data_IF_927917895776
#
_entry.id   IF_927917895776
#
_cell.length_a   1.000
_cell.length_b   1.000
_cell.length_c   1.000
_cell.angle_alpha   90.00
_cell.angle_beta   90.00
_cell.angle_gamma   90.00
#
_symmetry.space_group_name_H-M   'P 1'
#
loop_
_entity.id
_entity.type
_entity.pdbx_description
1 polymer ?
#
# COMPACT_ATOMS: atom_id res chain seq x y z
N UNK A 1 -10.06 -1.41 -20.06
CA UNK A 1 -9.94 -2.66 -20.99
C UNK A 1 -8.65 -3.31 -20.59
N UNK A 2 -8.90 -4.49 -20.22
CA UNK A 2 -7.65 -5.15 -20.36
C UNK A 2 -6.77 -5.70 -21.42
N UNK A 3 -5.54 -5.10 -21.57
CA UNK A 3 -4.37 -5.36 -22.60
C UNK A 3 -3.85 -7.29 -22.62
N UNK A 4 -4.53 -7.78 -22.22
CA UNK A 4 -4.01 -9.63 -22.22
C UNK A 4 -4.02 -9.98 -23.69
N UNK A 5 -2.79 -10.71 -23.95
CA UNK A 5 -2.58 -10.99 -24.92
C UNK A 5 -2.21 -12.58 -24.95
N UNK A 6 -1.45 -13.01 -26.21
CA UNK A 6 -1.47 -14.32 -26.21
C UNK A 6 0.15 -14.08 -25.74
N UNK A 7 0.80 -13.33 -25.72
CA UNK A 7 2.10 -13.16 -24.70
C UNK A 7 2.40 -12.72 -23.75
N UNK A 8 0.86 -12.31 -22.87
CA UNK A 8 1.01 -12.19 -21.42
C UNK A 8 1.07 -13.17 -20.69
N UNK A 9 2.18 -13.17 -19.79
CA UNK A 9 2.44 -14.31 -19.18
C UNK A 9 1.97 -13.77 -17.34
N UNK A 10 1.99 -12.56 -17.26
CA UNK A 10 1.94 -12.02 -16.02
C UNK A 10 0.13 -10.88 -15.85
N UNK A 11 -0.29 -10.96 -15.23
CA UNK A 11 -1.58 -9.84 -14.86
C UNK A 11 -1.60 -9.82 -13.73
N UNK A 12 -1.23 -8.36 -13.29
CA UNK A 12 -2.03 -7.96 -12.03
C UNK A 12 -3.18 -6.81 -11.94
N UNK A 13 -4.42 -7.11 -11.72
CA UNK A 13 -5.97 -6.73 -11.74
C UNK A 13 -5.68 -6.10 -10.52
N UNK A 14 -6.42 -4.64 -10.45
CA UNK A 14 -6.65 -3.87 -8.95
C UNK A 14 -7.77 -4.18 -9.21
N UNK A 15 -8.35 -4.47 -7.72
CA UNK A 15 -10.35 -4.53 -7.38
C UNK A 15 -10.58 -3.61 -6.19
N UNK A 16 -11.35 -2.60 -6.79
CA UNK A 16 -11.61 -1.65 -5.64
C UNK A 16 -13.17 -2.08 -5.30
N UNK A 17 -13.54 -1.70 -4.45
CA UNK A 17 -15.30 -1.72 -3.70
C UNK A 17 -15.85 -0.54 -3.38
N UNK A 18 -17.26 -0.10 -3.38
CA UNK A 18 -17.58 0.56 -2.96
C UNK A 18 -18.72 -0.15 -1.51
N UNK A 19 -19.34 -1.45 -2.09
CA UNK A 19 -20.20 -2.14 -1.28
C UNK A 19 -19.73 -4.04 -1.35
N UNK A 20 -20.02 -4.32 -0.03
CA UNK A 20 -20.08 -5.80 -0.34
C UNK A 20 -20.52 -6.00 -1.27
N UNK A 21 -19.87 -7.76 -1.59
CA UNK A 21 -20.13 -8.75 -2.82
C UNK A 21 -19.48 -8.21 -4.23
N UNK A 22 -19.01 -6.48 -4.32
CA UNK A 22 -18.34 -6.57 -5.51
C UNK A 22 -17.00 -7.12 -5.68
N UNK A 23 -16.34 -7.24 -4.64
CA UNK A 23 -14.48 -7.68 -5.20
C UNK A 23 -15.21 -9.47 -5.24
N UNK A 24 -15.93 -9.99 -4.62
CA UNK A 24 -16.55 -11.15 -4.95
C UNK A 24 -16.49 -11.66 -6.78
N UNK A 25 -17.31 -10.79 -7.39
CA UNK A 25 -17.47 -10.90 -8.28
C UNK A 25 -16.75 -10.51 -9.06
N UNK A 26 -15.60 -9.17 -8.84
CA UNK A 26 -14.29 -9.30 -9.66
C UNK A 26 -13.54 -10.76 -9.43
N UNK A 27 -13.33 -10.93 -8.27
CA UNK A 27 -12.64 -12.27 -8.25
C UNK A 27 -12.62 -13.55 -8.58
N UNK A 28 -13.94 -13.65 -8.77
CA UNK A 28 -14.70 -15.38 -9.46
C UNK A 28 -14.05 -14.77 -10.73
N UNK A 29 -14.57 -13.81 -11.33
CA UNK A 29 -14.36 -13.26 -12.93
C UNK A 29 -12.89 -13.48 -13.25
N UNK A 30 -11.99 -12.84 -12.43
CA UNK A 30 -10.41 -12.74 -12.77
C UNK A 30 -9.72 -14.08 -12.65
N UNK A 31 -10.32 -15.10 -11.33
CA UNK A 31 -9.34 -16.30 -10.88
C UNK A 31 -7.93 -16.18 -10.87
N UNK A 32 -7.53 -14.88 -9.62
CA UNK A 32 -6.79 -14.98 -9.77
C UNK A 32 -5.65 -16.73 -8.70
N UNK A 33 -4.34 -16.29 -9.42
CA UNK A 33 -3.11 -17.09 -8.35
C UNK A 33 -2.63 -16.32 -7.33
N UNK A 34 -2.92 -15.53 -6.86
CA UNK A 34 -2.41 -14.80 -5.99
C UNK A 34 -3.42 -13.77 -5.44
N UNK A 35 -3.87 -13.84 -4.19
CA UNK A 35 -4.65 -12.34 -3.85
C UNK A 35 -3.48 -11.29 -2.52
N UNK A 36 -3.75 -10.40 -3.03
CA UNK A 36 -2.86 -9.40 -2.02
C UNK A 36 -4.11 -8.57 -1.39
N UNK A 37 -3.82 -8.35 0.17
CA UNK A 37 -4.52 -7.20 0.58
C UNK A 37 -3.34 -6.54 1.55
N UNK A 38 -3.17 -4.86 1.19
CA UNK A 38 -1.84 -4.21 1.44
C UNK A 38 -2.33 -3.97 2.87
N UNK A 39 -3.81 -3.61 3.22
CA UNK A 39 -4.43 -2.98 4.30
C UNK A 39 -5.59 -2.41 4.21
N UNK A 40 -6.29 -2.65 5.60
CA UNK A 40 -7.74 -2.23 5.74
C UNK A 40 -7.83 -0.54 6.21
N UNK A 41 -7.85 0.46 5.76
CA UNK A 41 -7.78 1.53 5.85
C UNK A 41 -9.45 2.23 5.94
N UNK A 42 -10.04 3.20 5.94
CA UNK A 42 -11.29 4.05 6.33
C UNK A 42 -11.94 4.41 5.30
N UNK A 43 -11.48 4.47 3.54
CA UNK A 43 -11.83 4.41 2.29
C UNK A 43 -13.11 3.37 2.18
N UNK A 44 -14.34 4.44 1.84
CA UNK A 44 -15.53 4.22 1.95
C UNK A 44 -16.37 4.00 3.14
N UNK A 45 -15.69 4.10 3.98
CA UNK A 45 -16.52 3.70 5.27
C UNK A 45 -17.78 4.09 5.17
N UNK A 46 -18.14 5.61 4.96
CA UNK A 46 -19.50 5.99 4.53
C UNK A 46 -20.67 5.01 4.18
N UNK A 47 -19.32 3.95 3.16
CA UNK A 47 -21.00 3.23 2.47
C UNK A 47 -20.77 1.31 2.99
N UNK A 48 -19.88 1.00 4.19
CA UNK A 48 -19.79 0.06 4.28
C UNK A 48 -19.26 -0.13 6.04
N UNK A 49 -19.76 1.21 6.73
CA UNK A 49 -20.25 1.34 8.34
C UNK A 49 -19.06 1.11 9.15
N UNK A 50 -17.81 0.26 8.82
CA UNK A 50 -17.10 0.29 9.82
C UNK A 50 -15.92 -0.72 8.96
N UNK A 51 -14.68 -0.80 9.60
CA UNK A 51 -13.63 -0.87 9.07
C UNK A 51 -13.42 -2.72 9.09
N UNK A 52 -13.98 -3.23 9.89
CA UNK A 52 -14.83 -5.04 10.42
C UNK A 52 -15.24 -5.15 8.87
N UNK A 53 -16.01 -3.89 8.45
CA UNK A 53 -16.60 -4.33 7.21
C UNK A 53 -16.17 -4.30 6.05
N UNK A 54 -14.97 -3.61 5.42
CA UNK A 54 -14.03 -3.40 5.03
C UNK A 54 -13.32 -4.51 4.54
N UNK A 55 -12.91 -4.99 5.98
CA UNK A 55 -11.79 -6.11 6.24
C UNK A 55 -12.60 -7.28 5.22
N UNK A 56 -14.13 -7.78 6.04
CA UNK A 56 -14.76 -8.98 4.81
C UNK A 56 -15.10 -8.46 3.32
N UNK A 57 -15.22 -7.10 3.47
CA UNK A 57 -15.69 -6.75 2.14
C UNK A 57 -13.80 -7.46 1.16
N UNK A 58 -12.78 -6.41 1.16
CA UNK A 58 -11.60 -6.98 0.50
C UNK A 58 -10.84 -8.56 1.02
N UNK A 59 -11.45 -9.04 1.87
CA UNK A 59 -11.47 -10.99 1.89
C UNK A 59 -12.39 -11.72 1.22
N UNK A 60 -13.70 -11.23 0.19
CA UNK A 60 -14.15 -11.60 -0.64
C UNK A 60 -13.01 -11.95 -1.96
N UNK A 61 -11.80 -11.18 -1.93
CA UNK A 61 -11.19 -12.05 -2.84
C UNK A 61 -10.56 -12.86 -2.98
N UNK A 62 -11.02 -14.10 -1.56
CA UNK A 62 -10.93 -15.45 -1.46
C UNK A 62 -11.50 -16.55 -2.37
N UNK A 63 -13.06 -15.92 -2.75
CA UNK A 63 -13.84 -16.56 -3.37
C UNK A 63 -13.00 -16.89 -4.74
N UNK A 64 -12.67 -15.96 -5.42
CA UNK A 64 -11.86 -16.52 -6.75
C UNK A 64 -10.04 -17.65 -6.57
N UNK A 65 -10.09 -17.18 -5.47
CA UNK A 65 -8.98 -18.22 -5.45
C UNK A 65 -8.94 -19.75 -5.41
N UNK A 66 -8.08 -20.22 -5.62
CA UNK A 66 -7.78 -21.73 -5.75
C UNK A 66 -7.75 -22.18 -4.37
N UNK A 67 -7.71 -23.58 -4.30
CA UNK A 67 -7.37 -24.42 -3.15
C UNK A 67 -5.84 -24.27 -2.96
N UNK A 68 -5.07 -24.02 -1.69
CA UNK A 68 -3.85 -23.54 -1.31
C UNK A 68 -3.15 -22.42 -2.13
N UNK A 69 -3.69 -21.55 -2.90
CA UNK A 69 -3.28 -20.26 -3.04
C UNK A 69 -2.81 -19.67 -2.31
N UNK A 70 -1.73 -18.44 -2.58
CA UNK A 70 -0.92 -17.93 -1.89
C UNK A 70 -2.01 -16.38 -1.40
N UNK A 71 -2.48 -16.14 -0.22
CA UNK A 71 -3.03 -14.46 -0.20
C UNK A 71 -2.24 -13.77 1.01
N UNK A 72 -1.77 -12.62 0.22
CA UNK A 72 -0.52 -12.03 0.85
C UNK A 72 -0.81 -10.71 1.64
N UNK A 73 -0.96 -10.55 3.31
CA UNK A 73 -1.41 -9.72 3.88
C UNK A 73 -0.56 -9.04 5.31
N UNK A 74 -1.04 -8.07 4.95
CA UNK A 74 -0.09 -6.89 5.82
C UNK A 74 -0.24 -7.63 7.15
N UNK A 75 0.42 -8.11 7.74
CA UNK A 75 1.22 -8.31 9.22
C UNK A 75 1.09 -7.53 10.21
N UNK A 76 1.24 -5.94 9.69
CA UNK A 76 1.09 -4.59 10.85
C UNK A 76 -0.41 -4.27 10.97
N UNK A 77 -1.03 -4.65 9.96
CA UNK A 77 -2.43 -4.20 10.30
C UNK A 77 -2.95 -4.83 10.70
N UNK A 78 -3.94 -4.56 12.79
CA UNK A 78 -4.58 -5.07 13.42
C UNK A 78 -5.89 -5.92 12.72
N UNK A 79 -6.54 -5.15 11.74
CA UNK A 79 -8.02 -6.29 11.35
C UNK A 79 -7.64 -7.26 10.05
N UNK A 80 -6.58 -7.36 9.51
CA UNK A 80 -6.20 -8.61 8.57
C UNK A 80 -5.70 -9.63 9.94
N UNK A 81 -4.60 -9.15 10.98
CA UNK A 81 -4.67 -10.20 12.30
C UNK A 81 -5.20 -10.85 12.99
N UNK A 82 -6.73 -10.25 12.88
CA UNK A 82 -7.53 -10.77 13.39
C UNK A 82 -8.48 -11.65 12.60
N UNK A 83 -8.53 -11.30 11.54
CA UNK A 83 -9.41 -11.98 10.85
C UNK A 83 -9.39 -13.53 10.10
N UNK A 84 -10.81 -14.24 10.33
CA UNK A 84 -10.73 -15.55 9.99
C UNK A 84 -10.47 -15.74 8.86
N UNK A 85 -9.65 -16.44 8.38
CA UNK A 85 -9.66 -16.76 6.64
C UNK A 85 -10.06 -17.76 6.31
N UNK A 86 -10.93 -17.90 5.24
CA UNK A 86 -10.90 -19.16 4.86
C UNK A 86 -9.45 -20.65 4.48
N UNK A 87 -10.44 -21.71 5.27
CA UNK A 87 -8.98 -22.62 5.21
C UNK A 87 -8.44 -23.11 3.35
N UNK A 88 -9.12 -23.00 2.63
CA UNK A 88 -8.32 -22.85 1.41
C UNK A 88 -7.24 -22.38 0.65
N UNK A 89 -6.52 -21.19 1.96
CA UNK A 89 -5.55 -20.20 1.12
C UNK A 89 -4.72 -20.03 2.28
N UNK A 90 -3.61 -20.41 1.63
CA UNK A 90 -2.45 -19.74 2.78
C UNK A 90 -2.47 -18.44 2.93
N UNK A 91 -1.98 -17.92 4.30
CA UNK A 91 -1.52 -16.86 4.34
C UNK A 91 -0.04 -16.56 3.95
N UNK A 92 0.30 -15.53 3.53
CA UNK A 92 1.69 -15.08 3.58
C UNK A 92 1.72 -13.62 4.20
N UNK A 93 2.19 -13.42 5.33
CA UNK A 93 2.59 -12.46 6.20
C UNK A 93 3.82 -11.62 5.83
N UNK A 94 3.33 -10.46 5.46
CA UNK A 94 4.44 -9.11 5.51
C UNK A 94 4.51 -8.02 6.60
N UNK A 95 5.32 -7.81 6.87
CA UNK A 95 5.56 -6.79 8.01
C UNK A 95 6.87 -5.39 7.74
N UNK A 96 6.78 -4.52 8.43
CA UNK A 96 7.54 -3.39 8.57
C UNK A 96 8.16 -3.63 10.17
N UNK A 97 9.10 -4.70 10.47
CA UNK A 97 9.62 -5.06 11.74
C UNK A 97 9.49 -6.23 12.68
N UNK A 98 8.14 -6.85 11.93
CA UNK A 98 7.83 -8.43 13.15
C UNK A 98 8.59 -9.45 12.23
N UNK A 99 9.72 -9.67 12.52
CA UNK A 99 10.93 -11.09 12.26
C UNK A 99 9.94 -11.82 12.10
N UNK A 100 8.43 -12.37 12.77
CA UNK A 100 7.63 -13.68 12.81
C UNK A 100 6.80 -13.86 11.47
N UNK A 101 6.70 -12.64 10.67
CA UNK A 101 6.64 -12.18 9.65
C UNK A 101 6.98 -13.41 8.61
N UNK A 102 6.11 -13.91 7.90
CA UNK A 102 6.85 -14.70 6.27
C UNK A 102 8.20 -13.84 5.59
N UNK A 103 7.83 -12.95 5.58
CA UNK A 103 8.99 -11.51 4.58
C UNK A 103 8.26 -10.29 5.69
N UNK A 104 9.67 -9.81 6.09
CA UNK A 104 9.65 -8.55 6.81
C UNK A 104 10.99 -7.37 6.32
N UNK A 105 10.19 -6.65 6.22
CA UNK A 105 11.57 -5.26 6.58
C UNK A 105 12.21 -4.87 7.88
N UNK A 106 13.30 -4.56 7.74
CA UNK A 106 14.40 -4.29 8.78
C UNK A 106 14.99 -3.38 8.62
N UNK A 107 15.70 -2.40 9.01
CA UNK A 107 16.99 -0.98 8.92
C UNK A 107 15.99 -0.40 7.84
N UNK A 108 15.02 0.09 8.02
CA UNK A 108 14.11 1.25 6.89
C UNK A 108 14.71 2.34 6.78
N UNK A 109 15.56 3.01 5.92
CA UNK A 109 16.18 4.25 5.97
C UNK A 109 15.52 4.86 4.80
N UNK A 110 15.38 6.26 4.90
CA UNK A 110 15.26 6.98 3.45
C UNK A 110 16.08 8.04 3.38
N UNK A 111 16.38 8.38 2.13
CA UNK A 111 17.41 9.64 1.26
C UNK A 111 16.87 10.26 0.42
N UNK A 112 17.35 10.91 -0.34
CA UNK A 112 16.90 11.72 -1.34
C UNK A 112 16.43 10.67 -2.77
N UNK A 113 16.88 9.64 -2.79
CA UNK A 113 16.62 8.92 -3.80
C UNK A 113 15.37 7.89 -3.59
N UNK A 114 15.08 7.77 -2.32
CA UNK A 114 13.79 6.95 -2.24
C UNK A 114 14.54 5.83 -0.73
N UNK A 115 13.94 4.56 -0.86
CA UNK A 115 13.81 4.38 0.18
C UNK A 115 14.73 2.97 0.32
N UNK A 116 15.77 2.57 1.20
CA UNK A 116 16.57 1.43 1.27
C UNK A 116 16.04 0.54 2.83
N UNK A 117 16.25 -0.71 2.63
CA UNK A 117 16.14 -1.55 3.86
C UNK A 117 16.82 -3.06 3.40
N UNK A 118 16.76 -3.80 4.70
CA UNK A 118 17.11 -5.22 4.66
C UNK A 118 16.04 -5.77 4.85
N UNK A 119 15.57 -6.57 3.43
CA UNK A 119 14.61 -7.82 3.51
C UNK A 119 15.05 -9.26 4.32
N UNK A 120 14.31 -9.77 4.81
CA UNK A 120 14.18 -10.63 5.50
C UNK A 120 13.07 -11.49 4.90
N UNK A 121 12.87 -12.70 4.24
CA UNK A 121 12.11 -13.85 3.71
C UNK A 121 12.91 -14.91 4.06
N UNK A 122 11.87 -15.65 5.10
CA UNK A 122 12.04 -17.33 5.65
C UNK A 122 12.57 -18.17 4.80
N UNK A 123 11.79 -18.34 3.27
CA UNK A 123 12.00 -19.20 2.35
C UNK A 123 12.98 -18.75 1.75
N UNK A 124 13.60 -17.37 1.32
CA UNK A 124 14.53 -17.11 0.13
C UNK A 124 15.85 -16.66 0.75
N UNK A 125 15.94 -16.53 1.48
CA UNK A 125 16.61 -15.34 2.85
C UNK A 125 17.16 -13.86 3.31
N UNK A 126 17.73 -13.71 3.18
CA UNK A 126 17.89 -11.94 3.11
C UNK A 126 18.60 -10.88 2.00
N UNK A 127 18.26 -10.01 1.64
CA UNK A 127 18.20 -9.26 0.63
C UNK A 127 18.40 -7.84 1.19
N UNK A 128 19.67 -7.20 0.77
CA UNK A 128 19.21 -5.67 0.55
C UNK A 128 18.49 -5.14 -0.54
N UNK A 129 17.52 -4.14 -0.23
CA UNK A 129 16.77 -3.49 -1.00
C UNK A 129 16.67 -2.35 -1.03
N UNK A 130 16.72 -1.37 -2.16
CA UNK A 130 16.56 -0.18 -2.65
C UNK A 130 15.16 0.01 -3.92
N UNK A 131 14.16 0.84 -3.20
CA UNK A 131 13.16 1.01 -4.35
C UNK A 131 13.31 3.31 -4.19
N UNK A 132 12.93 3.24 -5.47
CA UNK A 132 13.02 5.04 -5.92
C UNK A 132 11.72 5.64 -5.57
N UNK A 133 11.11 5.16 -4.38
CA UNK A 133 9.87 5.86 -3.73
C UNK A 133 10.34 5.85 -2.35
N UNK A 134 9.45 6.76 -1.68
CA UNK A 134 9.57 7.26 -0.69
C UNK A 134 8.46 6.65 0.64
N UNK A 135 8.74 7.10 1.53
CA UNK A 135 7.96 6.98 3.04
C UNK A 135 7.49 5.22 2.93
N UNK A 136 7.49 4.73 4.53
CA UNK A 136 7.10 3.88 4.96
C UNK A 136 6.31 2.52 4.18
N UNK A 137 5.14 3.54 3.80
CA UNK A 137 4.30 2.85 2.76
C UNK A 137 4.90 2.12 1.60
N UNK A 138 5.49 2.50 1.02
CA UNK A 138 6.07 2.05 0.21
C UNK A 138 6.93 1.06 -0.03
N UNK A 139 7.71 1.02 1.60
CA UNK A 139 8.60 -0.55 1.37
C UNK A 139 7.46 -1.47 1.70
N UNK A 140 6.09 -1.05 2.31
CA UNK A 140 5.25 -2.39 2.47
C UNK A 140 4.79 -2.74 1.11
N UNK A 141 4.35 -1.79 0.59
CA UNK A 141 3.92 -2.04 -1.13
C UNK A 141 5.34 -3.08 -1.71
N UNK A 142 6.57 -2.76 -1.92
CA UNK A 142 7.40 -3.62 -1.83
C UNK A 142 7.48 -4.62 -1.16
N UNK A 143 7.21 -5.00 0.08
CA UNK A 143 7.08 -6.84 0.45
C UNK A 143 6.05 -7.05 -0.16
N UNK A 144 4.78 -6.65 -0.61
CA UNK A 144 3.42 -7.13 -0.92
C UNK A 144 3.71 -7.43 -2.29
N UNK A 145 4.48 -6.78 -2.83
CA UNK A 145 4.46 -6.89 -4.33
C UNK A 145 5.52 -8.59 -4.30
N UNK A 146 6.63 -8.52 -3.61
CA UNK A 146 7.25 -8.99 -3.80
C UNK A 146 7.32 -10.61 -3.03
N UNK A 147 6.11 -10.78 -2.18
CA UNK A 147 5.58 -11.71 -1.30
C UNK A 147 4.93 -12.69 -2.76
N UNK A 148 4.10 -11.29 -3.20
CA UNK A 148 3.23 -12.43 -4.34
C UNK A 148 4.22 -12.87 -5.75
N UNK A 149 4.58 -11.90 -5.94
CA UNK A 149 5.89 -12.50 -7.52
C UNK A 149 6.74 -13.80 -6.65
N UNK A 150 7.36 -13.76 -5.70
CA UNK A 150 8.31 -15.16 -5.11
C UNK A 150 7.18 -16.20 -5.00
N UNK A 151 6.18 -16.35 -4.67
CA UNK A 151 4.72 -17.18 -4.22
C UNK A 151 4.34 -17.26 -5.98
N UNK A 152 4.75 -17.14 -6.42
CA UNK A 152 4.35 -17.27 -8.55
C UNK A 152 5.42 -17.45 -9.04
N UNK A 153 6.80 -18.03 -7.92
CA UNK A 153 7.72 -18.46 -8.83
C UNK A 153 8.72 -17.81 -9.49
N UNK A 154 8.52 -16.73 -8.87
CA UNK A 154 9.84 -15.18 -9.69
C UNK A 154 10.96 -15.14 -8.89
N UNK A 155 12.39 -15.67 -9.37
CA UNK A 155 13.31 -15.55 -8.26
C UNK A 155 13.61 -14.50 -7.86
N UNK A 156 13.57 -13.79 -6.53
CA UNK A 156 14.00 -13.15 -5.70
C UNK A 156 14.60 -11.81 -5.77
N UNK A 157 15.85 -12.64 -6.61
CA UNK A 157 16.67 -10.97 -6.66
C UNK A 157 16.44 -10.55 -8.31
N UNK A 158 15.69 -10.97 -8.79
CA UNK A 158 14.70 -10.76 -10.36
C UNK A 158 13.80 -9.76 -9.71
N UNK A 159 12.79 -10.48 -8.70
CA UNK A 159 11.98 -9.68 -8.43
C UNK A 159 13.10 -8.24 -7.66
N UNK A 160 13.88 -8.38 -6.83
CA UNK A 160 14.47 -6.84 -6.15
C UNK A 160 14.99 -5.88 -7.17
N UNK A 161 15.41 -6.38 -8.29
CA UNK A 161 15.62 -6.28 -9.37
C UNK A 161 14.68 -4.94 -10.00
N UNK A 162 13.47 -5.58 -10.48
CA UNK A 162 12.45 -5.02 -10.91
C UNK A 162 11.84 -4.13 -9.74
N UNK A 163 11.52 -4.21 -8.52
CA UNK A 163 11.65 -2.90 -7.58
C UNK A 163 12.47 -2.10 -7.29
N UNK A 164 13.69 -1.88 -7.74
CA UNK A 164 14.69 -1.21 -7.76
C UNK A 164 14.49 -0.34 -9.56
N UNK A 165 13.90 -0.54 -10.17
CA UNK A 165 13.62 -0.15 -11.31
C UNK A 165 11.99 0.38 -11.22
N UNK A 166 11.21 0.29 -10.55
CA UNK A 166 10.23 0.77 -10.16
C UNK A 166 9.58 2.70 -10.83
N UNK A 167 9.02 2.93 -11.59
CA UNK A 167 8.73 4.06 -11.79
C UNK A 167 7.53 4.66 -11.00
N UNK A 168 7.17 5.29 -10.44
CA UNK A 168 5.87 6.29 -9.82
C UNK A 168 4.96 6.49 -10.96
N UNK A 169 4.06 6.11 -11.13
CA UNK A 169 2.66 6.37 -11.90
C UNK A 169 1.98 7.57 -11.71
N UNK A 170 1.42 8.36 -12.19
CA UNK A 170 0.17 9.28 -11.87
C UNK A 170 0.97 10.20 -11.05
N UNK A 171 0.29 10.83 -10.69
CA UNK A 171 0.09 12.21 -9.52
C UNK A 171 0.39 11.26 -7.82
N UNK A 172 1.13 10.56 -7.83
CA UNK A 172 1.34 9.72 -6.54
C UNK A 172 2.75 10.01 -6.04
N UNK A 173 3.00 11.05 -5.29
CA UNK A 173 3.97 11.75 -4.35
C UNK A 173 5.45 11.41 -5.42
N UNK A 174 5.19 12.43 -6.71
CA UNK A 174 5.56 12.69 -7.65
C UNK A 174 6.62 14.26 -7.04
N UNK A 175 8.14 13.93 -7.07
CA UNK A 175 8.65 14.70 -6.92
C UNK A 175 8.91 15.66 -8.54
N UNK A 176 8.80 16.91 -8.15
CA UNK A 176 9.00 17.81 -9.22
C UNK A 176 10.04 18.92 -9.32
N UNK A 177 10.87 19.61 -9.50
CA UNK A 177 11.84 20.29 -9.22
C UNK A 177 11.30 21.61 -10.38
N UNK A 178 10.94 22.19 -9.84
CA UNK A 178 10.61 24.11 -10.16
C UNK A 178 10.99 25.15 -9.73
N UNK A 179 12.28 26.09 -10.26
CA UNK A 179 12.36 27.11 -9.84
C UNK A 179 13.25 26.76 -8.51
N UNK A 180 13.84 26.28 -8.07
CA UNK A 180 14.94 26.07 -6.90
C UNK A 180 13.52 25.72 -5.74
N UNK A 181 12.71 25.08 -6.15
CA UNK A 181 11.17 24.86 -5.20
C UNK A 181 11.28 22.95 -5.80
N UNK A 182 11.18 22.17 -4.52
CA UNK A 182 10.72 21.30 -4.75
C UNK A 182 9.01 20.49 -4.29
N UNK A 183 7.98 20.48 -5.45
CA UNK A 183 7.03 20.27 -5.86
C UNK A 183 6.51 18.70 -5.15
N UNK A 184 6.50 18.12 -3.92
CA UNK A 184 5.99 16.59 -4.33
C UNK A 184 4.36 16.34 -4.36
N UNK A 185 4.14 15.54 -6.01
CA UNK A 185 2.71 16.48 -6.23
C UNK A 185 2.19 14.56 -5.80
N UNK A 186 1.06 14.78 -4.98
CA UNK A 186 0.23 13.77 -4.42
C UNK A 186 -1.21 13.87 -4.61
N UNK A 187 -1.60 14.24 -5.65
CA UNK A 187 -3.30 14.50 -5.79
C UNK A 187 -3.88 13.70 -6.39
N UNK A 188 -3.79 12.54 -7.05
CA UNK A 188 -4.47 11.31 -7.16
C UNK A 188 -6.37 11.12 -6.61
N UNK A 189 -5.97 11.20 -5.37
CA UNK A 189 -7.18 10.93 -4.11
C UNK A 189 -6.46 10.97 -2.81
N UNK A 190 -7.40 11.64 -1.62
CA UNK A 190 -7.09 11.75 -0.24
C UNK A 190 -8.31 11.01 0.47
N UNK A 191 -7.53 10.38 1.51
CA UNK A 191 -7.86 9.94 2.75
C UNK A 191 -7.37 10.09 3.83
N UNK A 192 -8.14 9.75 4.90
CA UNK A 192 -7.46 10.06 6.30
C UNK A 192 -5.67 9.34 6.41
N UNK A 193 -5.47 8.15 5.81
CA UNK A 193 -4.65 7.25 5.96
C UNK A 193 -3.18 7.42 4.82
N UNK A 194 -3.75 7.86 3.74
CA UNK A 194 -2.88 8.56 2.35
C UNK A 194 -2.33 9.75 2.98
N UNK A 195 -3.40 10.93 3.83
CA UNK A 195 -2.84 12.20 3.99
C UNK A 195 -1.57 12.19 5.09
N UNK A 196 -1.85 10.93 6.44
CA UNK A 196 -0.95 10.98 7.07
C UNK A 196 0.48 10.57 6.84
N UNK A 197 0.09 9.21 6.25
CA UNK A 197 1.41 8.89 5.24
C UNK A 197 2.55 10.09 4.47
N UNK A 198 1.59 10.80 3.75
CA UNK A 198 2.19 11.96 2.87
C UNK A 198 2.83 12.61 3.89
N UNK A 199 2.01 13.24 5.23
CA UNK A 199 3.21 13.88 5.74
C UNK A 199 4.14 13.59 6.32
N UNK A 200 3.92 12.48 7.02
CA UNK A 200 4.89 11.57 7.47
C UNK A 200 6.05 11.74 6.83
N UNK A 201 5.90 11.44 5.43
CA UNK A 201 7.01 11.27 4.43
C UNK A 201 7.62 12.47 4.01
N UNK A 202 6.16 13.58 4.11
CA UNK A 202 6.97 15.09 3.67
C UNK A 202 7.68 15.72 5.35
N UNK A 203 7.58 15.43 6.20
CA UNK A 203 8.50 15.84 7.39
C UNK A 203 9.78 15.04 7.22
N UNK A 204 10.48 13.87 6.89
CA UNK A 204 11.17 13.27 6.44
C UNK A 204 12.12 13.94 5.24
N UNK A 205 11.44 14.72 4.53
CA UNK A 205 11.89 14.92 3.34
C UNK A 205 13.23 16.36 4.00
N UNK A 206 14.08 16.56 3.40
CA UNK A 206 15.33 17.23 3.18
C UNK A 206 14.54 19.04 2.98
N UNK A 207 14.03 19.75 3.42
CA UNK A 207 13.94 21.20 2.72
C UNK A 207 14.09 22.15 3.99
N UNK A 208 13.73 23.22 4.08
CA UNK A 208 13.96 24.53 4.69
C UNK A 208 12.65 24.98 5.63
N UNK A 209 11.95 24.75 4.47
CA UNK A 209 10.18 25.47 4.69
C UNK A 209 9.52 24.67 4.31
N UNK A 210 7.86 23.97 4.80
CA UNK A 210 6.70 22.95 4.25
C UNK A 210 5.90 23.49 4.21
N UNK A 211 5.39 23.91 2.68
CA UNK A 211 4.34 24.02 2.46
C UNK A 211 3.57 22.79 2.18
N UNK A 212 2.11 22.93 2.66
CA UNK A 212 1.41 21.64 2.49
C UNK A 212 -0.45 22.03 2.28
N UNK A 213 -0.25 21.99 -0.01
CA UNK A 213 -1.68 22.23 -0.20
C UNK A 213 -2.29 20.75 -0.28
N UNK A 214 -3.13 20.80 0.86
CA UNK A 214 -4.09 19.60 1.36
C UNK A 214 -6.08 20.30 0.17
N UNK A 215 -6.46 19.10 -0.15
CA UNK A 215 -7.38 19.17 -0.54
C UNK A 215 -8.91 18.21 0.06
N UNK A 216 -9.54 18.39 -0.05
CA UNK A 216 -10.84 17.67 0.59
C UNK A 216 -10.50 16.17 0.28
N UNK A 217 -10.78 15.53 1.66
CA UNK A 217 -11.81 13.81 1.85
C UNK A 217 -12.71 13.55 1.53
N UNK A 218 -13.01 12.79 0.51
CA UNK A 218 -14.41 12.88 0.07
C UNK A 218 -15.02 10.97 0.72
N UNK A 219 -16.49 10.66 0.81
CA UNK A 219 -16.69 9.33 0.77
C UNK A 219 -16.81 9.35 2.39
N UNK A 220 -16.02 9.68 3.06
CA UNK A 220 -15.89 9.30 5.02
C UNK A 220 -17.06 9.56 5.61
N UNK A 221 -18.34 10.12 5.37
CA UNK A 221 -19.44 10.22 5.93
C UNK A 221 -19.24 10.59 7.06
N UNK A 222 -20.01 10.40 8.38
CA UNK A 222 -20.27 11.18 9.46
C UNK A 222 -19.02 11.36 10.14
N UNK A 223 -17.57 10.63 9.77
CA UNK A 223 -16.27 10.96 10.49
C UNK A 223 -15.52 12.25 9.49
N UNK A 224 -16.74 12.71 8.55
CA UNK A 224 -15.49 13.47 7.40
C UNK A 224 -15.09 14.88 8.66
N UNK A 225 -15.56 15.84 9.43
CA UNK A 225 -15.71 16.50 9.93
C UNK A 225 -13.97 16.17 11.25
N UNK A 226 -14.52 15.20 11.51
CA UNK A 226 -13.26 15.28 12.84
C UNK A 226 -11.56 14.15 12.06
N UNK A 227 -11.95 13.33 10.88
CA UNK A 227 -11.27 13.24 9.76
C UNK A 227 -10.10 14.39 9.24
N UNK A 228 -11.12 15.26 9.09
CA UNK A 228 -10.22 16.98 8.29
C UNK A 228 -9.11 17.70 9.74
N UNK A 229 -10.19 17.29 10.97
CA UNK A 229 -9.66 18.04 11.83
C UNK A 229 -8.01 17.79 12.12
N UNK A 230 -8.40 15.74 12.54
CA UNK A 230 -6.77 15.19 12.47
C UNK A 230 -6.14 15.35 11.59
N UNK A 231 -6.22 15.42 10.29
CA UNK A 231 -4.97 16.25 9.21
C UNK A 231 -4.67 16.92 9.52
N UNK A 232 -5.27 18.33 10.42
CA UNK A 232 -4.22 19.49 10.17
C UNK A 232 -3.85 19.61 11.93
N UNK A 233 -4.27 18.62 12.73
CA UNK A 233 -3.09 18.69 13.58
C UNK A 233 -1.98 17.25 13.57
N UNK A 234 -2.27 16.35 12.64
CA UNK A 234 -0.56 16.03 11.66
C UNK A 234 0.18 16.82 11.19
N UNK A 235 -0.46 17.96 10.31
CA UNK A 235 0.24 19.09 9.80
C UNK A 235 1.25 19.68 10.45
N UNK A 236 0.54 20.14 11.79
CA UNK A 236 1.53 20.46 12.62
C UNK A 236 2.52 19.95 13.45
N UNK A 237 1.93 18.41 13.70
CA UNK A 237 2.95 17.47 14.38
C UNK A 237 3.96 17.60 12.99
N UNK A 238 4.01 16.99 11.68
CA UNK A 238 4.78 16.79 11.16
C UNK A 238 5.47 18.22 10.64
N UNK A 239 5.61 19.30 11.63
CA UNK A 239 6.55 20.52 10.86
C UNK A 239 6.14 21.08 9.91
N UNK A 240 4.93 21.18 9.18
CA UNK A 240 4.37 21.76 8.50
C UNK A 240 4.52 23.62 8.37
N UNK A 241 5.02 24.45 7.69
CA UNK A 241 5.05 25.84 8.06
C UNK A 241 3.79 26.36 8.14
N UNK A 242 3.35 26.20 6.47
CA UNK A 242 2.31 26.91 5.88
C UNK A 242 0.70 25.79 5.51
N UNK A 243 0.28 25.92 5.81
CA UNK A 243 -1.16 24.66 5.40
C UNK A 243 -2.18 25.58 4.88
N UNK A 244 -2.68 25.08 3.26
CA UNK A 244 -3.59 26.06 2.47
C UNK A 244 -4.74 24.53 2.37
N UNK A 245 -5.81 25.10 2.75
CA UNK A 245 -6.78 24.14 2.27
C UNK A 245 -8.23 24.60 1.64
#
# INVERSE_FOLDING_TARGET
>A
MFRIGKETQYAVVEMGMSHAGEIERLSKCARPDVGIITCIGVSHIGNLGSQENICKAKLEICAGLPEGAPLVLNGDDPFLRKAVLPDHVRPVWFSLGDENADVCALSIQQDEKGMSFVLEDHEEGTFLVKIPAMGRHNVANALAAYCAATRLGLNARRVIAGLADFEQTGMRQKVVHVRGVDVIEDCYNANPDSMKAALAMFREYPCKRRFALLGDMLELGDISRAAHEEVGRQAVENKVDYLVT
#
